data_IF_778931383084
#
_entry.id   IF_778931383084
#
_cell.length_a   1.000
_cell.length_b   1.000
_cell.length_c   1.000
_cell.angle_alpha   90.00
_cell.angle_beta   90.00
_cell.angle_gamma   90.00
#
_symmetry.space_group_name_H-M   'P 1'
#
loop_
_entity.id
_entity.type
_entity.pdbx_description
1 polymer ?
#
# COMPACT_ATOMS: atom_id res chain seq x y z
N UNK A 1 6.12 -17.21 -15.13
CA UNK A 1 5.13 -16.37 -14.67
C UNK A 1 4.68 -16.94 -13.56
N UNK A 2 4.70 -16.73 -12.53
CA UNK A 2 4.23 -17.28 -11.30
C UNK A 2 3.03 -16.35 -10.97
N UNK A 3 1.95 -17.34 -11.25
CA UNK A 3 0.59 -16.64 -10.94
C UNK A 3 0.63 -16.83 -9.80
N UNK A 4 0.53 -15.67 -8.77
CA UNK A 4 0.19 -15.33 -7.37
C UNK A 4 -1.05 -15.62 -7.18
N UNK A 5 -1.94 -16.64 -7.30
CA UNK A 5 -3.43 -16.19 -7.03
C UNK A 5 -3.54 -15.49 -5.70
N UNK A 6 -3.34 -14.31 -5.85
CA UNK A 6 -4.21 -13.19 -5.12
C UNK A 6 -5.42 -12.92 -4.83
N UNK A 7 -5.43 -13.63 -3.73
CA UNK A 7 -7.45 -13.79 -2.88
C UNK A 7 -7.71 -12.43 -3.54
N UNK A 8 -9.09 -12.44 -3.74
CA UNK A 8 -9.67 -11.10 -3.65
C UNK A 8 -10.30 -10.44 -2.51
N UNK A 9 -10.25 -9.23 -2.16
CA UNK A 9 -10.65 -8.58 -0.86
C UNK A 9 -12.18 -9.46 -0.41
N UNK A 10 -13.21 -9.76 -0.85
CA UNK A 10 -14.65 -10.59 -1.04
C UNK A 10 -14.30 -11.93 -0.63
N UNK A 11 -13.22 -12.86 -0.99
CA UNK A 11 -12.77 -14.01 -0.24
C UNK A 11 -11.97 -14.12 1.05
N UNK A 12 -11.31 -12.76 0.96
CA UNK A 12 -10.62 -12.56 2.73
C UNK A 12 -10.97 -12.20 3.64
N UNK A 13 -12.68 -11.44 3.40
CA UNK A 13 -13.79 -10.88 4.14
C UNK A 13 -14.50 -12.32 4.63
N UNK A 14 -14.59 -13.35 3.40
CA UNK A 14 -15.50 -14.51 3.74
C UNK A 14 -14.66 -15.50 5.10
N UNK A 15 -13.08 -15.51 4.19
CA UNK A 15 -12.44 -16.16 5.09
C UNK A 15 -12.26 -16.04 6.81
N UNK A 16 -12.39 -14.39 6.75
CA UNK A 16 -12.33 -13.82 8.08
C UNK A 16 -13.82 -14.26 8.93
N UNK A 17 -14.91 -14.33 8.19
CA UNK A 17 -16.01 -14.46 8.91
C UNK A 17 -16.21 -15.67 9.12
N UNK A 18 -15.49 -16.97 8.21
CA UNK A 18 -15.40 -18.25 8.75
C UNK A 18 -14.40 -18.71 9.73
N UNK A 19 -13.29 -17.79 9.91
CA UNK A 19 -12.55 -18.04 11.14
C UNK A 19 -13.11 -17.56 12.35
N UNK A 20 -14.08 -16.47 12.12
CA UNK A 20 -14.90 -15.81 13.14
C UNK A 20 -16.00 -16.69 14.02
N UNK A 21 -16.50 -17.27 13.07
CA UNK A 21 -17.35 -18.97 13.29
C UNK A 21 -16.22 -19.80 14.40
N UNK A 22 -15.48 -20.42 13.26
CA UNK A 22 -14.96 -21.70 13.94
C UNK A 22 -14.23 -21.37 15.77
N UNK A 23 -13.58 -20.11 15.75
CA UNK A 23 -12.89 -19.34 16.70
C UNK A 23 -14.43 -19.15 18.03
N UNK A 24 -15.34 -18.58 17.51
CA UNK A 24 -16.88 -19.45 18.75
C UNK A 24 -17.19 -20.56 18.68
N UNK A 25 -17.11 -21.77 17.40
CA UNK A 25 -17.47 -22.55 17.49
C UNK A 25 -16.17 -23.69 18.71
N UNK A 26 -14.85 -23.28 18.55
CA UNK A 26 -14.04 -23.83 19.60
C UNK A 26 -14.31 -23.48 21.03
N UNK A 27 -14.64 -21.93 20.89
CA UNK A 27 -14.83 -21.64 22.46
C UNK A 27 -16.24 -21.91 22.97
N UNK A 28 -17.02 -22.41 22.60
CA UNK A 28 -18.15 -23.12 22.77
C UNK A 28 -17.84 -24.74 23.35
N UNK A 29 -17.12 -25.83 22.28
CA UNK A 29 -16.57 -26.25 22.55
C UNK A 29 -15.86 -26.74 23.92
N UNK A 30 -14.60 -25.76 23.80
CA UNK A 30 -14.29 -25.70 25.21
C UNK A 30 -15.28 -25.60 26.51
N UNK A 31 -16.16 -24.53 26.19
CA UNK A 31 -17.02 -24.78 27.44
C UNK A 31 -17.95 -25.98 27.88
N UNK A 32 -18.47 -26.47 26.52
CA UNK A 32 -18.95 -27.94 27.02
C UNK A 32 -18.30 -29.09 27.55
N UNK A 33 -17.12 -29.10 27.16
CA UNK A 33 -16.32 -29.83 27.65
C UNK A 33 -15.92 -29.37 29.30
N UNK A 34 -15.33 -28.37 29.40
CA UNK A 34 -15.73 -27.60 31.27
C UNK A 34 -16.88 -27.90 31.76
N UNK A 35 -18.05 -27.59 31.48
CA UNK A 35 -19.46 -27.85 31.98
C UNK A 35 -19.14 -29.83 31.65
N UNK A 36 -19.22 -30.15 31.15
CA UNK A 36 -18.86 -32.06 30.81
C UNK A 36 -18.39 -32.28 32.39
N UNK A 37 -17.12 -31.90 32.34
CA UNK A 37 -15.85 -32.45 33.49
C UNK A 37 -16.95 -31.71 34.84
N UNK A 38 -17.37 -30.98 34.87
CA UNK A 38 -17.91 -30.18 36.26
C UNK A 38 -19.16 -31.30 36.61
N UNK A 39 -20.26 -31.44 36.00
CA UNK A 39 -21.11 -32.63 35.73
C UNK A 39 -20.99 -34.09 36.00
N UNK A 40 -19.64 -34.83 35.55
CA UNK A 40 -19.64 -36.02 35.57
C UNK A 40 -19.40 -36.61 36.61
N UNK A 41 -19.87 -37.57 37.29
CA UNK A 41 -20.26 -37.44 38.62
C UNK A 41 -18.94 -39.17 38.92
N UNK A 42 -18.69 -39.85 37.54
CA UNK A 42 -17.53 -40.70 37.85
C UNK A 42 -16.00 -40.59 37.51
N UNK A 43 -15.36 -39.30 37.45
CA UNK A 43 -14.25 -39.01 37.23
C UNK A 43 -13.46 -39.50 38.99
N UNK A 44 -13.11 -40.76 38.56
CA UNK A 44 -12.70 -41.22 40.15
C UNK A 44 -11.51 -40.69 40.80
N UNK A 45 -10.66 -40.10 39.85
CA UNK A 45 -9.50 -39.31 40.12
C UNK A 45 -9.57 -37.91 40.53
N UNK A 46 -9.73 -37.38 41.63
CA UNK A 46 -9.50 -36.15 42.20
C UNK A 46 -8.20 -35.18 41.01
N UNK A 47 -7.53 -36.43 40.93
CA UNK A 47 -6.32 -35.43 39.86
C UNK A 47 -6.71 -35.83 38.84
N UNK A 48 -7.75 -36.24 37.98
CA UNK A 48 -8.11 -36.58 36.72
C UNK A 48 -8.66 -35.36 36.24
N UNK A 49 -9.93 -35.06 37.14
CA UNK A 49 -10.42 -33.85 37.21
C UNK A 49 -9.76 -32.55 36.90
N UNK A 50 -8.50 -32.39 37.59
CA UNK A 50 -7.44 -31.34 37.68
C UNK A 50 -7.13 -31.42 36.75
N UNK A 51 -5.88 -32.58 36.02
CA UNK A 51 -5.71 -32.51 34.78
C UNK A 51 -6.60 -31.95 33.12
N UNK A 52 -8.09 -32.73 33.42
CA UNK A 52 -8.63 -32.27 32.18
C UNK A 52 -9.27 -30.72 32.46
N UNK A 53 -8.97 -30.10 33.58
CA UNK A 53 -9.57 -28.84 33.68
C UNK A 53 -8.24 -27.54 33.18
N UNK A 54 -7.08 -28.58 33.66
CA UNK A 54 -5.97 -27.37 33.14
C UNK A 54 -5.56 -27.65 31.79
N UNK A 55 -5.96 -28.89 31.43
CA UNK A 55 -6.22 -28.92 29.55
C UNK A 55 -7.08 -28.43 28.92
N UNK A 56 -8.24 -28.09 29.49
CA UNK A 56 -9.10 -26.75 28.96
C UNK A 56 -8.58 -25.61 28.89
N UNK A 57 -7.89 -25.11 30.46
CA UNK A 57 -7.29 -23.96 30.41
C UNK A 57 -6.07 -23.61 29.39
N UNK A 58 -5.21 -24.65 29.18
CA UNK A 58 -4.30 -24.80 27.93
C UNK A 58 -4.69 -24.50 26.75
N UNK A 59 -5.81 -25.26 26.14
CA UNK A 59 -6.74 -24.87 25.04
C UNK A 59 -7.28 -23.34 25.04
N UNK A 60 -7.84 -23.15 25.93
CA UNK A 60 -8.33 -21.36 26.13
C UNK A 60 -7.06 -20.71 25.76
N UNK A 61 -5.90 -20.75 26.64
CA UNK A 61 -4.70 -19.24 26.56
C UNK A 61 -4.46 -19.95 24.93
N UNK A 62 -4.51 -20.64 24.20
CA UNK A 62 -3.95 -21.22 22.64
C UNK A 62 -5.27 -20.45 21.56
N UNK A 63 -6.24 -20.64 22.12
CA UNK A 63 -7.37 -20.06 21.29
C UNK A 63 -7.52 -18.28 21.29
N UNK A 64 -6.96 -17.98 22.29
CA UNK A 64 -6.60 -16.63 22.43
C UNK A 64 -5.40 -16.07 21.90
N UNK A 65 -4.65 -16.44 22.02
CA UNK A 65 -3.25 -16.43 21.09
C UNK A 65 -3.56 -16.51 19.81
N UNK A 66 -4.18 -17.15 19.57
CA UNK A 66 -4.89 -17.53 17.99
C UNK A 66 -5.39 -16.18 17.14
N UNK A 67 -6.26 -15.71 18.66
CA UNK A 67 -7.22 -14.58 18.09
C UNK A 67 -6.54 -13.47 17.85
N UNK A 68 -5.40 -13.10 19.09
CA UNK A 68 -4.39 -11.83 19.19
C UNK A 68 -3.69 -12.12 17.62
N UNK A 69 -3.40 -12.90 17.02
CA UNK A 69 -2.57 -13.14 15.95
C UNK A 69 -3.73 -13.01 14.59
N UNK A 70 -4.70 -13.29 14.48
CA UNK A 70 -5.95 -13.33 13.77
C UNK A 70 -6.14 -11.38 13.65
N UNK A 71 -6.23 -11.35 15.08
CA UNK A 71 -6.50 -9.60 15.19
C UNK A 71 -5.15 -8.59 14.14
N UNK A 72 -3.98 -9.40 14.53
CA UNK A 72 -2.87 -8.34 14.31
C UNK A 72 -3.11 -8.60 12.70
N UNK A 73 -3.30 -10.03 12.03
CA UNK A 73 -3.23 -9.92 10.52
C UNK A 73 -4.44 -9.10 9.97
N UNK A 74 -5.71 -9.02 10.50
CA UNK A 74 -6.66 -8.09 9.94
C UNK A 74 -6.31 -6.44 9.97
N UNK A 75 -5.28 -6.06 11.03
CA UNK A 75 -4.64 -4.53 11.12
C UNK A 75 -3.49 -4.44 10.09
N UNK A 76 -3.07 -5.28 9.91
CA UNK A 76 -1.93 -5.33 8.64
C UNK A 76 -2.05 -5.26 7.35
N UNK A 77 -3.63 -5.96 7.30
CA UNK A 77 -4.17 -6.16 6.29
C UNK A 77 -5.08 -5.14 5.75
N UNK A 78 -5.48 -4.48 6.86
CA UNK A 78 -5.95 -2.91 6.57
C UNK A 78 -5.30 -1.91 6.17
N UNK A 79 -4.28 -1.87 6.51
CA UNK A 79 -3.02 -0.86 6.22
C UNK A 79 -2.72 -1.12 4.95
N UNK A 80 -2.80 -2.30 4.74
CA UNK A 80 -2.06 -2.51 3.21
C UNK A 80 -3.36 -2.67 2.07
N UNK A 81 -4.87 -2.47 2.41
CA UNK A 81 -5.59 -2.10 1.66
C UNK A 81 -5.93 -0.80 1.75
N UNK A 82 -5.84 0.55 2.80
CA UNK A 82 -6.37 1.56 2.47
C UNK A 82 -4.45 1.82 1.82
N UNK A 83 -3.59 1.32 1.32
CA UNK A 83 -2.17 1.54 1.40
C UNK A 83 -2.47 1.73 -0.26
N UNK A 84 -2.93 0.38 -0.60
CA UNK A 84 -3.17 -0.07 -2.50
C UNK A 84 -4.05 0.99 -2.99
N UNK A 85 -5.23 1.40 -2.07
CA UNK A 85 -6.15 2.15 -2.65
C UNK A 85 -5.53 3.64 -2.69
N UNK A 86 -5.06 3.50 -2.32
CA UNK A 86 -4.32 5.48 -2.83
C UNK A 86 -3.12 4.93 -3.73
N UNK A 87 -2.79 3.27 -4.15
CA UNK A 87 -1.81 3.37 -4.89
C UNK A 87 -2.52 3.22 -6.20
N UNK A 88 -3.82 2.87 -6.27
CA UNK A 88 -4.99 2.31 -7.59
C UNK A 88 -5.21 3.63 -8.06
N UNK A 89 -5.51 4.85 -7.00
CA UNK A 89 -6.19 6.19 -7.19
C UNK A 89 -5.06 7.02 -8.45
N UNK A 90 -3.92 6.53 -7.57
CA UNK A 90 -2.85 7.10 -8.18
C UNK A 90 -2.74 6.61 -9.76
N UNK A 91 -2.61 5.75 -9.82
CA UNK A 91 -2.78 4.53 -11.14
C UNK A 91 -3.46 5.06 -12.04
N UNK A 92 -4.53 5.13 -11.84
CA UNK A 92 -5.73 5.90 -12.72
C UNK A 92 -5.94 7.40 -13.09
N UNK A 93 -5.35 7.87 -11.93
CA UNK A 93 -4.80 9.54 -12.39
C UNK A 93 -4.00 9.57 -13.58
N UNK A 94 -2.54 8.52 -13.36
CA UNK A 94 -1.40 8.41 -14.13
C UNK A 94 -2.22 8.35 -15.85
N UNK A 95 -2.81 7.46 -15.46
CA UNK A 95 -3.23 6.80 -16.98
C UNK A 95 -4.50 7.89 -17.18
N UNK A 96 -4.95 8.86 -16.83
CA UNK A 96 -5.93 9.91 -17.66
C UNK A 96 -5.15 10.84 -17.75
N UNK A 97 -3.80 11.23 -17.37
CA UNK A 97 -2.92 11.94 -17.89
C UNK A 97 -2.00 11.48 -18.98
N UNK A 98 -1.59 10.25 -19.28
CA UNK A 98 -1.38 10.06 -20.23
C UNK A 98 -2.53 9.64 -21.20
N UNK A 99 -3.79 9.89 -21.23
CA UNK A 99 -4.68 9.30 -22.39
C UNK A 99 -5.16 11.00 -23.17
N UNK A 100 -4.65 12.17 -21.96
CA UNK A 100 -4.98 13.44 -22.33
C UNK A 100 -3.59 13.99 -23.27
N UNK A 101 -2.69 12.91 -22.71
CA UNK A 101 -1.73 13.50 -23.86
C UNK A 101 -1.36 12.88 -25.19
N UNK A 102 -1.75 11.17 -25.50
CA UNK A 102 -2.18 11.30 -26.46
C UNK A 102 -3.38 11.79 -27.26
N UNK A 103 -4.21 12.40 -27.00
CA UNK A 103 -4.97 13.31 -27.43
C UNK A 103 -4.40 14.33 -28.21
N UNK A 104 -3.54 15.12 -27.86
CA UNK A 104 -2.81 16.25 -28.40
C UNK A 104 -2.36 15.93 -29.43
N UNK A 105 -2.13 14.90 -29.30
CA UNK A 105 -0.54 14.55 -30.33
C UNK A 105 -1.09 13.88 -31.82
N UNK A 106 -2.20 13.31 -31.91
CA UNK A 106 -2.85 13.01 -32.64
C UNK A 106 -3.60 14.10 -33.72
N UNK A 107 -3.68 15.45 -33.51
CA UNK A 107 -4.00 16.43 -34.59
C UNK A 107 -3.05 17.28 -34.88
N UNK A 108 -2.01 16.85 -35.31
CA UNK A 108 -1.12 17.85 -36.56
C UNK A 108 -0.36 16.92 -37.25
N UNK A 109 -0.82 16.43 -38.49
CA UNK A 109 0.22 16.28 -39.68
C UNK A 109 0.04 15.09 -41.20
N UNK A 110 -0.17 15.83 -42.29
CA UNK A 110 -0.18 15.27 -43.01
C UNK A 110 0.48 14.51 -43.88
N UNK A 111 0.91 13.42 -44.42
CA UNK A 111 1.42 12.49 -45.59
C UNK A 111 1.97 13.20 -47.07
N UNK A 112 3.58 13.01 -47.13
CA UNK A 112 4.26 12.87 -48.07
C UNK A 112 5.76 11.89 -48.04
N UNK A 113 5.88 11.16 -48.37
CA UNK A 113 6.24 10.28 -49.05
C UNK A 113 7.94 10.73 -49.42
N UNK A 114 8.89 9.64 -49.15
CA UNK A 114 9.90 8.08 -49.82
C UNK A 114 10.49 9.00 -50.67
N UNK A 115 11.84 8.64 -49.89
CA UNK A 115 13.22 8.30 -51.06
C UNK A 115 14.01 7.85 -50.32
N UNK A 116 14.82 6.76 -49.65
CA UNK A 116 15.34 5.92 -49.83
C UNK A 116 16.73 6.13 -49.34
N UNK A 117 17.42 5.03 -48.77
CA UNK A 117 18.89 5.04 -49.28
C UNK A 117 19.42 5.34 -47.09
N UNK A 118 19.50 4.37 -46.05
CA UNK A 118 20.14 3.14 -46.56
C UNK A 118 21.23 2.65 -45.80
N UNK A 119 21.82 3.17 -44.72
CA UNK A 119 22.77 1.94 -43.85
C UNK A 119 22.47 2.12 -42.30
N UNK A 120 21.76 0.96 -41.82
CA UNK A 120 22.04 0.31 -40.72
C UNK A 120 23.24 0.17 -40.22
N UNK A 121 23.59 -0.02 -38.95
CA UNK A 121 23.21 -0.40 -37.27
C UNK A 121 23.51 -0.05 -36.49
N UNK A 122 23.36 0.82 -35.16
CA UNK A 122 24.03 0.31 -33.85
C UNK A 122 24.73 1.53 -33.20
N UNK A 123 23.89 2.01 -31.88
CA UNK A 123 24.19 2.51 -30.65
C UNK A 123 24.34 4.07 -30.36
N UNK A 124 23.38 4.49 -29.72
CA UNK A 124 23.18 5.68 -29.00
C UNK A 124 23.67 5.61 -28.07
N UNK A 125 24.59 6.23 -27.29
CA UNK A 125 24.50 7.52 -26.46
C UNK A 125 23.14 7.80 -26.11
N UNK A 126 23.20 7.72 -24.63
CA UNK A 126 23.74 9.09 -23.77
C UNK A 126 22.68 10.46 -23.78
N UNK A 127 21.13 10.32 -23.23
CA UNK A 127 21.29 11.18 -22.62
C UNK A 127 20.07 11.48 -21.20
N UNK A 128 19.97 11.35 -20.24
CA UNK A 128 19.55 12.35 -19.12
C UNK A 128 18.38 13.11 -19.50
N UNK A 129 17.38 12.74 -18.74
CA UNK A 129 16.26 13.95 -18.34
C UNK A 129 15.59 13.24 -17.75
N UNK A 130 15.11 13.33 -15.91
CA UNK A 130 14.21 14.11 -15.52
C UNK A 130 12.58 13.84 -15.34
N UNK A 131 12.37 12.53 -15.16
CA UNK A 131 10.73 12.24 -14.66
C UNK A 131 10.61 13.38 -13.45
N UNK A 132 9.25 13.68 -13.96
CA UNK A 132 8.59 14.12 -12.05
C UNK A 132 7.24 14.30 -12.70
N UNK A 133 6.17 13.94 -11.90
CA UNK A 133 4.82 13.77 -12.28
C UNK A 133 4.20 14.44 -10.92
N UNK A 134 2.59 15.52 -11.29
CA UNK A 134 2.01 16.48 -11.05
C UNK A 134 1.26 15.17 -10.01
N UNK A 135 0.63 15.82 -8.73
CA UNK A 135 -0.75 16.29 -8.18
C UNK A 135 -1.14 17.23 -7.22
N UNK A 136 -2.42 17.12 -6.58
CA UNK A 136 -3.71 17.19 -7.39
C UNK A 136 -4.52 18.76 -7.00
N UNK A 137 -5.17 19.19 -7.69
CA UNK A 137 -6.42 20.22 -7.69
C UNK A 137 -7.73 20.00 -6.92
N UNK A 138 -7.84 20.35 -5.82
CA UNK A 138 -9.25 20.20 -5.52
C UNK A 138 -10.17 21.34 -6.01
N UNK A 139 -11.46 20.91 -6.47
CA UNK A 139 -12.20 21.77 -7.00
C UNK A 139 -13.77 21.77 -5.80
N UNK A 140 -13.91 23.04 -5.54
CA UNK A 140 -14.90 22.93 -4.37
C UNK A 140 -16.50 23.43 -4.72
N UNK A 141 -17.38 23.30 -4.43
CA UNK A 141 -19.15 22.83 -5.00
C UNK A 141 -18.88 24.54 -4.17
N UNK A 142 -19.81 25.23 -5.27
CA UNK A 142 -20.55 26.25 -4.95
C UNK A 142 -21.82 26.60 -5.33
N UNK A 143 -22.65 26.34 -4.94
CA UNK A 143 -24.15 26.76 -5.89
C UNK A 143 -24.98 27.70 -6.10
N UNK A 144 -25.57 27.45 -7.52
CA UNK A 144 -26.66 28.30 -7.69
C UNK A 144 -26.35 29.39 -8.14
N UNK A 145 -27.10 29.99 -9.09
CA UNK A 145 -28.63 30.23 -10.48
C UNK A 145 -29.00 30.34 -11.55
N UNK A 146 -29.83 29.61 -12.02
CA UNK A 146 -30.18 29.61 -13.38
C UNK A 146 -31.08 30.64 -14.19
N UNK A 147 -30.20 30.91 -15.19
CA UNK A 147 -31.11 31.93 -16.34
C UNK A 147 -31.35 30.89 -17.50
N UNK A 148 -32.61 30.98 -17.80
CA UNK A 148 -33.30 31.20 -18.90
C UNK A 148 -32.96 30.82 -20.37
N UNK A 149 -33.64 29.98 -20.80
CA UNK A 149 -33.46 29.32 -22.12
C UNK A 149 -34.12 30.12 -22.81
N UNK A 150 -33.55 30.34 -23.86
CA UNK A 150 -34.20 31.27 -25.33
C UNK A 150 -32.79 30.00 -26.58
N UNK A 151 -33.82 28.78 -26.78
CA UNK A 151 -33.23 28.52 -28.37
C UNK A 151 -33.28 29.12 -29.60
N UNK A 152 -32.66 29.68 -30.68
CA UNK A 152 -33.03 29.63 -31.78
C UNK A 152 -32.99 28.33 -32.42
N UNK A 153 -35.17 28.23 -33.33
CA UNK A 153 -34.94 27.33 -34.12
C UNK A 153 -34.08 27.04 -35.43
N UNK A 154 -33.63 26.02 -35.61
CA UNK A 154 -32.80 25.17 -36.20
C UNK A 154 -33.70 25.86 -38.23
N UNK A 155 -33.63 26.18 -38.69
CA UNK A 155 -34.28 26.02 -39.97
C UNK A 155 -33.30 25.22 -41.06
N UNK A 156 -33.69 24.29 -41.52
CA UNK A 156 -32.46 23.64 -42.68
C UNK A 156 -33.16 23.96 -44.10
N UNK A 157 -31.88 24.87 -44.26
CA UNK A 157 -32.14 24.99 -45.58
C UNK A 157 -31.10 23.79 -46.64
N UNK A 158 -31.31 23.49 -47.86
CA UNK A 158 -30.67 22.84 -48.93
C UNK A 158 -29.58 23.23 -49.34
N UNK A 159 -28.37 23.36 -49.55
CA UNK A 159 -27.64 23.95 -50.13
C UNK A 159 -27.58 23.91 -51.86
N UNK A 160 -27.66 25.04 -52.09
CA UNK A 160 -27.96 25.41 -53.80
C UNK A 160 -26.51 26.06 -53.83
N UNK A 161 -25.67 24.95 -54.84
CA UNK A 161 -24.79 25.35 -55.15
C UNK A 161 -24.12 26.25 -56.16
N UNK A 162 -24.62 26.94 -55.78
CA UNK A 162 -24.03 27.95 -56.77
C UNK A 162 -23.64 29.45 -55.58
N UNK A 163 -23.42 29.42 -54.30
CA UNK A 163 -23.01 30.68 -53.64
C UNK A 163 -21.74 30.29 -53.25
N UNK A 164 -21.45 29.16 -53.31
CA UNK A 164 -19.96 29.07 -52.43
C UNK A 164 -18.66 29.71 -53.57
N UNK A 165 -19.15 29.64 -55.09
CA UNK A 165 -18.51 30.14 -56.58
C UNK A 165 -18.27 31.36 -56.32
N UNK A 166 -19.50 32.10 -56.13
CA UNK A 166 -19.89 33.26 -56.17
C UNK A 166 -18.64 34.82 -55.30
N UNK A 167 -19.21 33.40 -54.08
CA UNK A 167 -18.14 34.24 -52.88
C UNK A 167 -16.47 33.79 -53.01
N UNK A 168 -15.99 33.26 -53.49
CA UNK A 168 -14.68 33.16 -54.25
C UNK A 168 -14.27 33.92 -55.20
N UNK A 169 -15.13 34.16 -56.01
CA UNK A 169 -14.70 34.92 -57.05
C UNK A 169 -14.90 36.67 -56.44
N UNK A 170 -15.96 36.99 -55.33
CA UNK A 170 -16.03 38.20 -54.81
C UNK A 170 -14.44 39.09 -54.69
N UNK A 171 -13.77 37.90 -53.68
CA UNK A 171 -12.38 37.55 -52.43
C UNK A 171 -11.15 37.60 -53.72
N UNK A 172 -11.43 37.14 -54.60
CA UNK A 172 -10.04 36.99 -55.85
C UNK A 172 -10.03 38.68 -56.35
N UNK A 173 -10.91 39.62 -56.37
CA UNK A 173 -10.81 41.22 -57.02
C UNK A 173 -10.88 42.03 -56.03
N UNK A 174 -11.22 41.51 -54.65
CA UNK A 174 -11.47 43.05 -53.85
C UNK A 174 -9.98 43.16 -52.75
N UNK A 175 -9.13 44.22 -53.29
CA UNK A 175 -8.07 44.01 -52.13
C UNK A 175 -8.93 44.30 -50.63
N UNK A 176 -8.13 43.46 -49.74
CA UNK A 176 -8.62 44.00 -48.06
C UNK A 176 -8.81 45.69 -48.08
N UNK A 177 -9.66 46.47 -48.65
CA UNK A 177 -10.11 47.84 -47.55
C UNK A 177 -10.17 47.60 -46.23
N UNK A 178 -9.13 47.47 -45.25
CA UNK A 178 -9.10 47.21 -44.14
C UNK A 178 -9.11 48.92 -43.59
N UNK A 179 -10.21 49.41 -43.92
CA UNK A 179 -10.31 50.69 -43.12
C UNK A 179 -11.04 50.65 -41.93
N UNK A 180 -10.44 49.97 -40.85
CA UNK A 180 -10.52 49.98 -39.21
C UNK A 180 -10.45 51.38 -39.40
N UNK A 181 -11.84 52.11 -38.48
CA UNK A 181 -11.75 52.89 -37.73
C UNK A 181 -10.66 53.26 -36.90
N UNK A 182 -10.02 54.46 -36.54
CA UNK A 182 -8.71 54.45 -35.88
C UNK A 182 -9.36 53.95 -34.11
N UNK A 183 -10.66 53.86 -34.22
CA UNK A 183 -11.25 53.60 -32.64
C UNK A 183 -11.16 52.25 -32.59
N UNK A 184 -11.80 51.18 -33.91
CA UNK A 184 -11.45 50.02 -33.94
C UNK A 184 -10.80 49.67 -33.73
N UNK A 185 -9.47 49.95 -34.75
CA UNK A 185 -7.93 49.43 -34.49
C UNK A 185 -7.43 49.47 -33.21
N UNK A 186 -7.84 50.44 -31.99
CA UNK A 186 -7.58 50.85 -30.88
C UNK A 186 -7.70 49.97 -29.92
N UNK A 187 -9.99 49.48 -30.15
CA UNK A 187 -10.55 48.67 -29.76
C UNK A 187 -9.73 47.12 -29.50
N UNK A 188 -9.39 46.53 -30.64
CA UNK A 188 -8.50 45.69 -31.20
C UNK A 188 -7.05 45.62 -30.90
N UNK A 189 -6.30 46.48 -30.63
CA UNK A 189 -4.89 46.65 -30.02
C UNK A 189 -5.22 46.22 -28.13
N UNK A 190 -6.23 46.83 -27.71
CA UNK A 190 -6.62 46.64 -26.18
C UNK A 190 -6.47 45.54 -26.38
N UNK A 191 -8.04 44.91 -26.70
CA UNK A 191 -8.07 43.41 -26.53
C UNK A 191 -7.25 42.24 -26.73
N UNK A 192 -6.34 42.86 -27.53
CA UNK A 192 -4.97 41.87 -27.67
C UNK A 192 -4.46 42.01 -26.70
N UNK A 193 -3.66 43.06 -26.37
CA UNK A 193 -2.94 43.56 -24.88
C UNK A 193 -3.99 42.84 -24.08
N UNK A 194 -4.89 42.59 -23.82
CA UNK A 194 -5.46 42.38 -22.60
C UNK A 194 -5.62 40.27 -22.84
N UNK A 195 -5.35 39.84 -23.62
CA UNK A 195 -5.12 38.71 -24.36
C UNK A 195 -4.02 38.28 -23.73
N UNK A 196 -3.26 39.03 -24.27
CA UNK A 196 -2.00 38.76 -23.88
C UNK A 196 -1.23 38.70 -22.42
N UNK A 197 -1.75 39.64 -21.82
CA UNK A 197 -1.88 39.77 -20.01
C UNK A 197 -2.50 38.67 -19.64
N UNK A 198 -3.89 37.85 -19.73
CA UNK A 198 -4.10 37.14 -19.53
C UNK A 198 -3.11 35.70 -19.89
N UNK A 199 -2.62 35.34 -20.63
CA UNK A 199 -1.75 34.02 -21.36
C UNK A 199 -0.61 34.32 -20.32
N UNK A 200 0.00 35.74 -20.08
CA UNK A 200 1.23 35.60 -19.50
C UNK A 200 0.72 35.17 -18.06
N UNK A 201 -0.24 35.63 -17.32
CA UNK A 201 -0.51 35.38 -16.02
C UNK A 201 -0.87 33.80 -15.83
N UNK A 202 -1.69 33.44 -17.22
CA UNK A 202 -1.81 31.84 -16.39
C UNK A 202 -0.63 31.32 -17.16
N UNK A 203 0.25 31.28 -18.17
CA UNK A 203 1.66 30.52 -18.32
C UNK A 203 2.53 30.81 -16.80
N UNK A 204 2.59 32.18 -15.91
CA UNK A 204 3.29 31.94 -14.82
C UNK A 204 2.78 31.17 -13.84
N UNK A 205 1.17 31.21 -13.56
CA UNK A 205 0.57 29.76 -13.12
C UNK A 205 1.31 28.47 -13.10
N UNK A 206 1.20 28.23 -14.22
CA UNK A 206 1.19 26.87 -14.66
C UNK A 206 2.91 26.33 -14.56
N UNK A 207 3.48 27.43 -14.75
CA UNK A 207 5.22 27.52 -13.97
C UNK A 207 5.40 27.25 -12.81
N UNK A 208 4.88 27.92 -12.10
CA UNK A 208 5.04 27.60 -10.65
C UNK A 208 4.42 26.17 -9.68
N UNK A 209 3.09 25.68 -10.92
CA UNK A 209 2.70 24.35 -10.66
C UNK A 209 4.01 23.49 -10.84
N UNK A 210 4.55 23.15 -12.09
CA UNK A 210 5.55 22.73 -12.49
C UNK A 210 6.78 22.31 -11.71
N UNK A 211 6.84 23.63 -10.84
CA UNK A 211 8.04 23.76 -10.05
C UNK A 211 7.79 22.75 -8.91
N UNK A 212 6.57 23.29 -8.10
CA UNK A 212 6.30 22.18 -7.20
C UNK A 212 5.79 20.58 -7.38
N UNK A 213 5.25 20.24 -8.49
CA UNK A 213 5.33 18.86 -9.16
C UNK A 213 7.07 18.58 -8.72
N UNK A 214 7.65 19.30 -9.68
CA UNK A 214 8.95 18.39 -9.65
C UNK A 214 9.40 18.27 -7.94
N UNK A 215 8.92 19.29 -7.36
CA UNK A 215 9.23 19.13 -5.40
C UNK A 215 8.52 17.86 -5.00
N UNK A 216 7.51 17.52 -5.35
CA UNK A 216 6.56 16.35 -4.96
C UNK A 216 7.18 15.42 -5.51
N UNK A 217 7.44 15.12 -6.81
CA UNK A 217 8.19 13.61 -7.57
C UNK A 217 9.80 13.77 -6.62
N UNK A 218 10.14 14.74 -6.59
CA UNK A 218 11.76 14.53 -5.12
C UNK A 218 11.49 13.74 -4.26
N UNK A 219 10.46 14.40 -3.63
CA UNK A 219 10.25 14.12 -2.35
C UNK A 219 9.85 12.21 -2.53
N UNK A 220 8.34 12.40 -3.53
CA UNK A 220 8.32 11.03 -3.55
C UNK A 220 8.86 9.84 -3.61
N UNK A 221 10.21 9.96 -4.74
CA UNK A 221 10.98 9.41 -5.24
C UNK A 221 12.03 8.87 -3.96
N UNK A 222 12.83 10.03 -3.17
CA UNK A 222 13.29 10.14 -1.58
C UNK A 222 12.36 8.94 -0.80
N UNK A 223 10.79 9.67 -0.73
CA UNK A 223 10.28 8.37 0.33
C UNK A 223 9.86 6.71 -0.22
N UNK A 224 9.77 6.71 -1.28
CA UNK A 224 9.94 5.31 -2.04
C UNK A 224 11.18 4.65 -1.37
N UNK A 225 12.69 5.40 -2.24
CA UNK A 225 13.98 4.77 -1.45
C UNK A 225 14.33 4.29 -0.15
N UNK A 226 13.59 5.85 0.91
CA UNK A 226 13.27 4.86 2.48
C UNK A 226 12.48 4.03 2.77
N UNK A 227 11.05 3.81 2.46
CA UNK A 227 10.62 2.67 2.92
C UNK A 227 11.29 1.56 1.93
N UNK A 228 11.72 1.66 0.92
CA UNK A 228 12.70 0.05 0.76
C UNK A 228 14.13 0.14 1.76
N UNK A 229 14.55 1.04 1.56
CA UNK A 229 15.48 0.79 3.02
C UNK A 229 14.75 -0.20 4.30
N UNK A 230 13.92 0.58 4.75
CA UNK A 230 13.01 0.23 6.03
C UNK A 230 12.76 -1.04 5.87
N UNK A 231 12.28 -1.21 5.08
CA UNK A 231 11.88 -2.98 4.75
C UNK A 231 12.84 -3.93 5.20
N UNK A 232 14.13 -3.64 4.07
CA UNK A 232 15.47 -4.52 4.47
C UNK A 232 15.74 -4.16 6.08
N UNK A 233 15.54 -3.54 7.03
CA UNK A 233 16.10 -2.90 8.10
C UNK A 233 15.28 -3.73 9.08
N UNK A 234 13.86 -3.70 8.61
CA UNK A 234 12.84 -4.54 9.57
C UNK A 234 13.26 -5.57 9.80
N UNK A 235 13.88 -6.47 8.44
CA UNK A 235 13.75 -7.97 8.32
C UNK A 235 15.31 -8.14 9.14
N UNK A 236 16.00 -7.16 9.14
CA UNK A 236 17.56 -7.45 10.36
C UNK A 236 16.87 -7.82 11.58
N UNK A 237 16.38 -6.51 11.92
CA UNK A 237 16.09 -6.40 13.36
C UNK A 237 15.00 -7.60 13.40
N UNK A 238 13.91 -8.05 12.82
CA UNK A 238 13.34 -9.58 12.88
C UNK A 238 14.01 -10.49 13.19
N UNK A 239 14.91 -10.70 12.70
CA UNK A 239 16.13 -11.69 12.54
C UNK A 239 17.05 -11.82 13.97
N UNK A 240 17.64 -10.54 14.15
CA UNK A 240 18.10 -10.39 15.24
C UNK A 240 17.20 -10.48 16.51
N UNK A 241 16.61 -9.93 16.53
CA UNK A 241 14.66 -10.57 17.75
C UNK A 241 14.71 -11.81 18.17
N UNK A 242 14.34 -12.82 16.71
CA UNK A 242 14.10 -13.87 16.88
C UNK A 242 15.34 -15.22 17.26
N UNK A 243 16.43 -14.44 16.63
CA UNK A 243 17.82 -15.14 17.60
C UNK A 243 18.22 -14.54 18.76
N UNK A 244 17.56 -13.89 19.54
CA UNK A 244 17.76 -13.37 20.67
C UNK A 244 16.74 -14.30 21.61
N UNK A 245 15.45 -14.22 21.24
CA UNK A 245 14.52 -15.35 21.53
C UNK A 245 14.66 -16.47 21.78
N UNK A 246 15.26 -16.95 20.33
CA UNK A 246 16.13 -18.52 20.96
C UNK A 246 17.42 -18.18 21.87
N UNK A 247 18.02 -17.84 21.94
CA UNK A 247 19.47 -17.50 22.93
C UNK A 247 18.73 -17.57 24.33
N UNK A 248 17.66 -16.35 24.63
CA UNK A 248 17.10 -16.86 26.09
C UNK A 248 16.71 -17.91 26.31
N UNK A 249 15.58 -17.85 25.14
CA UNK A 249 15.32 -19.70 25.46
C UNK A 249 16.00 -20.85 26.33
N UNK A 250 17.03 -21.11 25.28
CA UNK A 250 18.35 -21.77 25.21
C UNK A 250 18.80 -21.88 26.90
N UNK A 251 19.45 -20.46 26.87
CA UNK A 251 20.30 -19.88 28.34
C UNK A 251 19.21 -20.09 29.26
N UNK A 252 17.68 -20.36 29.24
CA UNK A 252 16.60 -20.47 30.34
C UNK A 252 16.82 -21.71 30.60
N UNK A 253 17.16 -22.87 29.50
CA UNK A 253 16.92 -24.66 29.64
C UNK A 253 18.42 -24.91 30.70
N UNK A 254 19.39 -24.03 29.88
CA UNK A 254 21.06 -23.87 30.36
C UNK A 254 21.22 -23.67 31.86
N UNK A 255 20.06 -22.47 32.18
CA UNK A 255 20.17 -22.31 33.80
C UNK A 255 19.18 -23.56 34.64
N UNK A 256 18.03 -23.98 33.97
CA UNK A 256 17.24 -25.09 35.21
C UNK A 256 18.06 -26.33 34.79
N UNK A 257 19.13 -26.74 33.92
CA UNK A 257 19.76 -27.85 34.06
C UNK A 257 20.66 -27.97 34.83
N UNK A 258 21.28 -26.66 35.29
CA UNK A 258 22.32 -26.09 35.67
C UNK A 258 21.97 -26.27 37.66
N UNK A 259 20.49 -26.08 37.63
CA UNK A 259 20.27 -25.80 39.46
C UNK A 259 20.01 -27.46 39.33
N UNK A 260 19.04 -28.10 38.34
CA UNK A 260 19.03 -29.51 38.77
C UNK A 260 20.07 -30.09 38.61
N UNK A 261 21.34 -30.21 38.48
CA UNK A 261 22.51 -30.87 38.62
C UNK A 261 23.23 -30.02 39.92
N UNK A 262 23.11 -29.18 40.31
CA UNK A 262 23.64 -28.43 42.08
C UNK A 262 23.07 -29.00 42.84
N UNK A 263 21.34 -29.49 42.65
CA UNK A 263 21.11 -30.24 44.01
C UNK A 263 21.49 -31.98 44.10
N UNK A 264 21.48 -32.44 43.09
CA UNK A 264 22.16 -33.56 42.94
C UNK A 264 23.49 -33.59 43.27
N UNK A 265 24.43 -32.41 43.28
CA UNK A 265 25.76 -32.76 43.95
C UNK A 265 25.90 -32.69 45.78
N UNK A 266 25.08 -31.61 45.94
CA UNK A 266 24.73 -31.74 46.90
C UNK A 266 24.53 -32.91 48.34
N UNK A 267 23.30 -33.70 47.40
CA UNK A 267 23.52 -34.60 48.14
C UNK A 267 24.19 -35.79 47.85
N UNK A 268 25.24 -35.96 46.85
CA UNK A 268 26.28 -36.89 46.70
C UNK A 268 26.88 -36.24 48.10
N UNK A 269 27.46 -35.49 48.11
CA UNK A 269 28.19 -34.80 49.05
C UNK A 269 27.93 -35.36 50.53
N UNK A 270 26.49 -35.27 50.60
CA UNK A 270 25.92 -35.51 52.08
C UNK A 270 26.22 -37.17 52.13
N UNK A 271 25.88 -37.73 51.22
CA UNK A 271 26.23 -39.46 51.47
C UNK A 271 27.12 -39.72 51.69
N UNK A 272 28.37 -39.18 51.03
CA UNK A 272 29.63 -39.58 50.82
C UNK A 272 30.34 -38.92 52.37
N UNK A 273 29.57 -37.68 53.14
CA UNK A 273 29.81 -37.58 54.69
C UNK A 273 29.22 -38.60 55.80
N UNK A 274 28.27 -39.25 55.53
CA UNK A 274 27.46 -40.04 56.12
C UNK A 274 27.93 -41.30 56.22
N UNK A 275 28.65 -41.60 54.54
CA UNK A 275 29.37 -43.36 54.59
C UNK A 275 30.78 -43.27 55.25
N UNK A 276 31.28 -41.52 55.14
CA UNK A 276 32.84 -41.57 55.80
C UNK A 276 32.85 -41.43 57.19
N UNK A 277 31.34 -40.97 58.37
CA UNK A 277 31.64 -40.44 59.54
C UNK A 277 31.71 -42.02 60.14
N UNK A 278 30.54 -43.03 59.42
CA UNK A 278 30.56 -44.11 59.71
C UNK A 278 31.95 -45.17 59.48
N UNK A 279 32.39 -44.98 58.23
CA UNK A 279 33.61 -45.85 58.12
C UNK A 279 34.56 -45.40 59.27
N UNK A 280 34.81 -43.94 59.49
CA UNK A 280 35.94 -43.87 60.54
C UNK A 280 35.12 -44.30 61.99
N UNK A 281 33.72 -44.24 62.51
CA UNK A 281 33.52 -44.98 63.50
C UNK A 281 33.83 -46.34 63.35
N UNK A 282 33.23 -47.27 62.46
CA UNK A 282 33.62 -48.71 62.21
C UNK A 282 35.42 -48.76 62.53
N UNK A 283 36.64 -48.00 61.99
CA UNK A 283 38.05 -48.12 62.11
C UNK A 283 38.11 -47.68 63.72
N UNK A 284 37.34 -46.48 64.50
CA UNK A 284 37.83 -46.55 65.85
C UNK A 284 37.35 -47.87 66.93
N UNK A 285 36.24 -48.32 66.35
CA UNK A 285 35.68 -49.38 67.42
C UNK A 285 36.58 -50.77 66.79
N UNK A 286 37.24 -50.89 65.58
CA UNK A 286 37.88 -51.85 65.06
C UNK A 286 39.71 -51.68 65.50
N UNK A 287 39.89 -50.46 66.23
CA UNK A 287 41.64 -50.70 66.42
C UNK A 287 41.33 -50.15 68.18
N UNK A 288 41.18 -51.09 69.01
CA UNK A 288 41.24 -50.78 70.34
C UNK A 288 42.18 -50.19 70.84
#
# INVERSE_FOLDING_TARGET
>A
MRMTMTMSDAERNAFDAETDIAMKECSKGIIKLQKAIKSDPNIRAVDESKHLNHACDLLDMYLNSIRQIIAQMRTVRLYKTKSRQVVSRLSNLVKLHESSITSETKSEIPKAKEESDGWEHVNSQDESRSRKSWNPVQIKREAEEPLLSHEPHLHQVKPDQCFFQQELTRSAFAEPETDFTEVEELKFAMENQQLRRRLQHTNTEVEAIEKQVEELHRMQKFFSEKVMDQEVDIIKVHTAAEETVENIKDGNDLIRSAIKNGASRRVIFLFCLIVLTFTLLFLDWYNP
#
